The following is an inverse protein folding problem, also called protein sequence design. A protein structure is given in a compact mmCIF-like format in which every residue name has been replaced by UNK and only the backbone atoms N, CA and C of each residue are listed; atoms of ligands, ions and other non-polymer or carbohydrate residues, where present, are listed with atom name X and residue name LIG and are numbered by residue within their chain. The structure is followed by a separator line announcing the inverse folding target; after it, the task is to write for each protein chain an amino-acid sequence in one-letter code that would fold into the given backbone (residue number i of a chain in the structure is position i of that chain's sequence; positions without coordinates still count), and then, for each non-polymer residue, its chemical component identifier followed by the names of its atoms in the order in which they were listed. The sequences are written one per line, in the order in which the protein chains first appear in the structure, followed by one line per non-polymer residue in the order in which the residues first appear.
data_IF_734734142841
#
_entry.id   IF_734734142841
#
_cell.length_a   1.000
_cell.length_b   1.000
_cell.length_c   1.000
_cell.angle_alpha   90.00
_cell.angle_beta   90.00
_cell.angle_gamma   90.00
#
_symmetry.space_group_name_H-M   'P 1'
#
loop_
_entity.id
_entity.type
_entity.pdbx_description
1 polymer ?
#
# COMPACT_ATOMS: atom_id res chain seq x y z
N UNK A 1 -7.90 22.24 8.85
CA UNK A 1 -8.44 21.25 7.87
C UNK A 1 -7.61 20.94 7.02
N UNK A 2 -6.50 20.25 6.57
CA UNK A 2 -5.82 19.80 5.58
C UNK A 2 -5.64 18.12 5.82
N UNK A 3 -6.81 16.94 5.08
CA UNK A 3 -6.10 16.15 4.84
C UNK A 3 -6.44 15.58 3.57
N UNK A 4 -5.66 16.21 2.57
CA UNK A 4 -5.39 16.13 0.83
C UNK A 4 -4.28 15.55 0.65
N UNK A 5 -2.91 15.53 1.87
CA UNK A 5 -1.64 15.29 1.02
C UNK A 5 -0.84 14.13 1.32
N UNK A 6 -1.40 13.18 2.25
CA UNK A 6 -0.60 12.08 2.86
C UNK A 6 -0.88 10.87 2.02
N UNK A 7 -1.87 10.41 1.22
CA UNK A 7 -2.62 9.46 -0.04
C UNK A 7 -2.81 10.37 -0.96
N UNK A 8 -2.12 9.39 -2.24
CA UNK A 8 -2.79 9.17 -3.61
C UNK A 8 -3.42 8.19 -3.85
N UNK A 9 -4.98 8.61 -4.76
CA UNK A 9 -5.57 6.90 -4.86
C UNK A 9 -4.91 6.48 -6.03
N UNK A 10 -4.65 4.93 -6.02
CA UNK A 10 -4.17 4.23 -7.15
C UNK A 10 -5.81 3.48 -8.07
N UNK A 11 -5.77 3.37 -8.37
CA UNK A 11 -5.98 2.08 -8.88
C UNK A 11 -6.21 0.95 -9.88
N UNK A 12 -6.76 -0.42 -9.26
CA UNK A 12 -5.92 -2.14 -10.05
C UNK A 12 -7.79 -2.40 -10.81
N UNK A 13 -7.18 -3.89 -11.53
CA UNK A 13 -8.86 -4.18 -11.72
C UNK A 13 -10.02 -4.64 -10.41
N UNK A 14 -9.73 -4.42 -9.31
CA UNK A 14 -10.50 -4.68 -8.16
C UNK A 14 -11.06 -3.41 -7.62
N UNK A 15 -10.24 -2.23 -7.79
CA UNK A 15 -10.83 -1.05 -8.02
C UNK A 15 -9.98 -0.08 -7.41
N UNK A 16 -10.06 1.32 -6.70
CA UNK A 16 -9.26 2.15 -6.05
C UNK A 16 -8.76 1.75 -4.59
N UNK A 17 -7.61 2.10 -4.59
CA UNK A 17 -6.83 1.92 -3.43
C UNK A 17 -5.74 3.30 -2.52
N UNK A 18 -6.07 3.52 -1.51
CA UNK A 18 -5.36 4.76 -0.94
C UNK A 18 -4.01 4.04 -0.14
N UNK A 19 -2.77 4.86 -1.33
CA UNK A 19 -1.87 4.43 -1.01
C UNK A 19 -0.83 5.66 -0.72
N UNK A 20 0.15 5.61 0.34
CA UNK A 20 0.63 6.77 1.16
C UNK A 20 1.91 7.58 -0.04
N UNK A 21 1.77 8.70 0.17
CA UNK A 21 1.77 9.79 -0.92
C UNK A 21 3.80 9.24 -1.00
N UNK A 22 4.58 8.92 0.01
CA UNK A 22 5.47 8.85 0.26
C UNK A 22 6.03 7.42 -0.17
N UNK A 23 5.14 6.78 -0.07
CA UNK A 23 4.69 5.21 -0.72
C UNK A 23 5.68 4.74 -2.08
N UNK A 24 6.81 3.91 -2.23
CA UNK A 24 6.75 3.65 -3.79
C UNK A 24 6.04 2.77 -4.68
N UNK A 25 5.06 1.81 -3.45
CA UNK A 25 4.43 0.95 -4.08
C UNK A 25 3.07 1.36 -4.81
N UNK A 26 2.37 -0.06 -5.17
CA UNK A 26 1.18 0.62 -5.99
C UNK A 26 0.03 -0.26 -4.97
N UNK A 27 -1.00 0.38 -5.98
CA UNK A 27 -2.46 -0.52 -5.11
C UNK A 27 -1.98 -1.90 -5.16
N UNK A 28 -1.72 -2.56 -5.71
CA UNK A 28 -1.45 -4.12 -5.18
C UNK A 28 -1.16 -4.59 -4.44
N UNK A 29 0.38 -3.63 -3.94
CA UNK A 29 1.03 -4.04 -2.85
C UNK A 29 -0.24 -3.52 -1.52
N UNK A 30 -0.50 -2.15 -2.08
CA UNK A 30 -1.47 -1.94 -1.11
C UNK A 30 -2.33 -3.04 -0.17
N UNK A 31 -3.15 -3.86 -1.44
CA UNK A 31 -4.34 -4.77 -1.02
C UNK A 31 -3.59 -5.74 -0.53
N UNK A 32 -2.13 -5.80 -0.71
CA UNK A 32 -1.68 -7.00 -0.14
C UNK A 32 -1.66 -6.59 1.34
N UNK A 33 -1.16 -5.55 1.86
CA UNK A 33 -0.93 -5.18 3.19
C UNK A 33 -2.14 -5.22 3.87
N UNK A 34 -3.36 -4.89 3.29
CA UNK A 34 -4.64 -4.51 4.19
C UNK A 34 -5.31 -5.84 4.25
N UNK A 35 -4.49 -7.01 3.31
CA UNK A 35 -5.27 -8.38 3.06
C UNK A 35 -4.23 -9.58 3.93
N UNK A 36 -3.45 -9.37 3.99
CA UNK A 36 -2.78 -9.95 4.77
C UNK A 36 -1.57 -9.74 5.87
N UNK A 37 -2.71 -9.20 6.82
CA UNK A 37 -1.43 -8.31 8.49
C UNK A 37 -1.65 -9.80 8.97
N UNK A 38 -0.70 -10.89 8.90
CA UNK A 38 0.11 -12.27 8.96
C UNK A 38 1.31 -12.01 10.07
N UNK A 39 1.42 -12.17 11.19
CA UNK A 39 2.71 -12.44 12.46
C UNK A 39 3.16 -11.32 12.12
N UNK A 40 3.36 -9.99 11.06
CA UNK A 40 3.94 -8.51 11.20
C UNK A 40 5.31 -8.35 11.32
N UNK A 41 5.75 -10.09 10.04
CA UNK A 41 7.20 -10.45 9.42
C UNK A 41 7.27 -9.56 8.35
N UNK A 42 8.08 -9.09 7.86
CA UNK A 42 9.03 -8.53 6.83
C UNK A 42 9.08 -9.59 5.75
N UNK A 43 9.09 -9.39 4.09
CA UNK A 43 10.14 -9.99 3.57
C UNK A 43 11.42 -9.80 4.06
N UNK A 44 12.22 -11.01 4.07
CA UNK A 44 13.63 -10.90 4.38
C UNK A 44 14.82 -9.67 3.16
N UNK A 45 15.66 -9.12 3.24
CA UNK A 45 16.39 -8.00 2.52
C UNK A 45 16.94 -8.63 1.54
N UNK A 46 17.14 -10.25 1.66
CA UNK A 46 18.35 -11.08 1.01
C UNK A 46 17.42 -11.12 -0.54
N UNK A 47 15.72 -11.00 -0.44
CA UNK A 47 14.84 -11.53 -1.59
C UNK A 47 14.36 -10.08 -2.16
N UNK A 48 14.58 -9.08 -1.64
CA UNK A 48 14.09 -7.84 -1.95
C UNK A 48 15.63 -7.10 -3.02
#
# INVERSE_FOLDING_TARGET
MYDGGEYRIERDTLGEMRVPKDAYYGAQTARAVENFPISGWRFPRAFI
#
